data_IF_951813279867
#
_entry.id   IF_951813279867
#
_cell.length_a   1.000
_cell.length_b   1.000
_cell.length_c   1.000
_cell.angle_alpha   90.00
_cell.angle_beta   90.00
_cell.angle_gamma   90.00
#
_symmetry.space_group_name_H-M   'P 1'
#
loop_
_entity.id
_entity.type
_entity.pdbx_description
1 polymer ?
#
# COMPACT_ATOMS: atom_id res chain seq x y z
N UNK A 1 -39.31 -14.71 -20.85
CA UNK A 1 -39.12 -13.35 -19.65
C UNK A 1 -37.20 -13.79 -19.88
N UNK A 2 -36.70 -12.96 -20.99
CA UNK A 2 -35.17 -13.28 -20.68
C UNK A 2 -34.55 -12.71 -18.95
N UNK A 3 -34.13 -13.23 -18.51
CA UNK A 3 -33.55 -12.62 -17.27
C UNK A 3 -31.94 -12.15 -17.46
N UNK A 4 -32.34 -10.75 -17.82
CA UNK A 4 -30.48 -10.32 -18.42
C UNK A 4 -29.68 -10.67 -16.80
N UNK A 5 -28.83 -11.02 -17.10
CA UNK A 5 -28.07 -11.86 -16.62
C UNK A 5 -27.03 -10.27 -16.04
N UNK A 6 -26.80 -9.59 -15.13
CA UNK A 6 -26.30 -8.71 -14.54
C UNK A 6 -25.73 -8.74 -14.57
N UNK A 7 -24.40 -8.51 -16.01
CA UNK A 7 -22.82 -8.33 -16.00
C UNK A 7 -21.68 -7.90 -14.78
N UNK A 8 -21.18 -8.45 -13.75
CA UNK A 8 -20.50 -7.89 -13.05
C UNK A 8 -18.91 -7.44 -13.61
N UNK A 9 -19.18 -5.88 -13.72
CA UNK A 9 -18.18 -5.31 -14.47
C UNK A 9 -16.78 -5.38 -14.07
N UNK A 10 -15.87 -5.10 -15.17
CA UNK A 10 -14.30 -6.15 -14.83
C UNK A 10 -13.46 -5.01 -13.81
N UNK A 11 -12.64 -5.52 -13.03
CA UNK A 11 -11.93 -5.28 -12.40
C UNK A 11 -11.26 -4.36 -12.90
N UNK A 12 -10.63 -2.93 -11.49
CA UNK A 12 -9.61 -2.77 -11.82
C UNK A 12 -7.68 -2.87 -11.99
N UNK A 13 -7.29 -2.92 -12.79
CA UNK A 13 -5.90 -2.82 -12.54
C UNK A 13 -4.91 -1.88 -12.16
N UNK A 14 -4.70 -1.80 -11.22
CA UNK A 14 -3.49 -0.53 -10.70
C UNK A 14 -2.24 -1.39 -10.56
N UNK A 15 -1.42 -1.12 -11.43
CA UNK A 15 -0.18 -1.08 -11.74
C UNK A 15 1.23 -0.05 -11.34
N UNK A 16 1.70 -0.30 -10.67
CA UNK A 16 3.05 0.86 -10.38
C UNK A 16 4.67 0.43 -9.99
N UNK A 17 4.80 0.95 -9.16
CA UNK A 17 6.62 1.17 -8.62
C UNK A 17 6.25 0.78 -7.35
N UNK A 18 7.31 0.06 -6.27
CA UNK A 18 7.60 0.25 -5.00
C UNK A 18 7.83 2.21 -4.45
N UNK A 19 7.53 2.86 -4.66
CA UNK A 19 7.75 4.24 -4.87
C UNK A 19 7.33 5.04 -5.86
N UNK A 20 7.52 6.07 -5.97
CA UNK A 20 7.34 7.31 -7.08
C UNK A 20 8.50 8.03 -7.19
N UNK A 21 9.70 8.15 -6.36
CA UNK A 21 11.20 8.70 -6.52
C UNK A 21 12.23 7.82 -5.86
N UNK A 22 13.07 8.20 -7.02
CA UNK A 22 14.44 7.66 -6.37
C UNK A 22 15.79 8.88 -6.89
N UNK A 23 16.81 8.57 -6.24
CA UNK A 23 17.97 9.57 -6.81
C UNK A 23 18.38 8.71 -8.28
N UNK A 24 18.66 7.55 -8.80
CA UNK A 24 18.84 6.98 -9.78
C UNK A 24 18.21 7.60 -10.70
N UNK A 25 16.30 7.74 -10.79
CA UNK A 25 15.60 7.62 -11.81
C UNK A 25 16.36 9.45 -12.46
N UNK A 26 16.61 10.32 -11.03
CA UNK A 26 16.98 11.78 -11.39
C UNK A 26 18.08 11.73 -12.29
N UNK A 27 19.06 10.73 -12.65
CA UNK A 27 20.21 10.94 -13.19
C UNK A 27 19.68 10.47 -14.97
N UNK A 28 18.48 10.96 -15.27
CA UNK A 28 17.92 11.21 -16.79
C UNK A 28 17.44 9.52 -16.93
N UNK A 29 17.45 8.67 -16.21
CA UNK A 29 16.98 7.35 -16.53
C UNK A 29 15.12 7.19 -16.40
N UNK A 30 14.65 8.27 -15.81
CA UNK A 30 13.21 8.41 -15.48
C UNK A 30 12.76 9.73 -15.51
N UNK A 31 13.04 10.27 -15.08
CA UNK A 31 12.58 11.77 -14.63
C UNK A 31 13.88 12.49 -15.70
N UNK A 32 13.18 13.65 -16.45
CA UNK A 32 13.62 14.60 -17.13
C UNK A 32 14.90 15.50 -16.59
N UNK A 33 16.35 15.48 -17.04
CA UNK A 33 16.82 16.13 -16.91
C UNK A 33 16.34 17.59 -16.31
N UNK A 34 16.79 18.14 -15.14
CA UNK A 34 16.13 19.07 -14.36
C UNK A 34 15.23 19.35 -14.08
N UNK A 35 14.57 18.44 -14.10
CA UNK A 35 13.28 18.25 -13.43
C UNK A 35 12.51 18.42 -11.85
N UNK A 36 12.04 19.43 -10.96
CA UNK A 36 12.25 19.93 -10.02
C UNK A 36 11.72 18.72 -9.22
N UNK A 37 11.70 18.62 -8.05
CA UNK A 37 11.44 17.78 -7.32
C UNK A 37 9.92 17.41 -6.76
N UNK A 38 9.28 18.35 -7.09
CA UNK A 38 7.67 18.92 -6.45
C UNK A 38 7.21 18.33 -7.88
N UNK A 39 7.56 18.08 -8.66
CA UNK A 39 7.18 17.72 -10.58
C UNK A 39 7.56 16.04 -9.87
N UNK A 40 7.89 15.63 -9.68
CA UNK A 40 8.05 14.00 -9.93
C UNK A 40 7.03 13.64 -9.55
N UNK A 41 6.26 13.61 -8.82
CA UNK A 41 4.88 13.19 -8.40
C UNK A 41 4.39 12.76 -9.38
N UNK A 42 4.24 13.52 -10.13
CA UNK A 42 3.23 14.37 -11.09
C UNK A 42 3.21 13.59 -12.64
N UNK A 43 5.10 13.68 -12.71
CA UNK A 43 5.92 12.90 -13.64
C UNK A 43 5.22 11.53 -13.53
N UNK A 44 5.56 10.70 -12.02
CA UNK A 44 5.31 9.25 -12.23
C UNK A 44 3.63 8.91 -12.47
N UNK A 45 2.77 9.73 -11.58
CA UNK A 45 1.41 9.43 -11.63
C UNK A 45 1.05 9.80 -13.70
N UNK A 46 1.68 10.56 -14.03
CA UNK A 46 0.63 10.14 -14.99
C UNK A 46 0.91 9.54 -15.96
N UNK A 47 1.94 8.70 -15.44
CA UNK A 47 2.12 6.85 -16.13
C UNK A 47 1.91 5.89 -15.44
N UNK A 48 1.60 5.88 -13.66
CA UNK A 48 1.15 4.76 -13.11
C UNK A 48 0.28 5.19 -12.09
N UNK A 49 -1.22 4.23 -12.19
CA UNK A 49 -2.44 5.11 -11.35
C UNK A 49 -2.18 4.85 -9.65
N UNK A 50 -0.62 4.02 -9.06
CA UNK A 50 -0.04 3.83 -8.06
C UNK A 50 1.05 3.60 -7.73
N UNK A 51 1.25 3.82 -6.46
CA UNK A 51 2.86 3.32 -6.24
C UNK A 51 2.45 2.34 -4.25
N UNK A 52 3.96 1.89 -4.24
CA UNK A 52 3.45 1.53 -3.02
C UNK A 52 4.40 2.10 -2.15
N UNK A 53 3.71 2.41 -1.14
CA UNK A 53 4.74 3.24 0.08
C UNK A 53 5.46 2.50 1.25
N UNK A 54 7.03 2.52 0.85
CA UNK A 54 7.35 2.00 2.37
C UNK A 54 7.98 3.22 3.37
N UNK A 55 7.40 4.18 3.33
CA UNK A 55 7.92 5.09 4.23
C UNK A 55 7.60 5.42 5.02
N UNK A 56 6.40 4.72 5.99
CA UNK A 56 5.60 4.39 6.70
C UNK A 56 5.95 2.88 7.49
N UNK A 57 6.95 1.89 6.41
CA UNK A 57 7.72 1.35 7.68
C UNK A 57 8.82 1.61 8.06
N UNK A 58 9.46 2.65 8.05
CA UNK A 58 10.53 3.03 8.48
C UNK A 58 9.93 3.82 9.71
N UNK A 59 8.87 4.99 9.84
CA UNK A 59 7.95 4.93 10.57
C UNK A 59 7.43 6.35 10.21
N UNK A 60 5.82 6.34 10.96
CA UNK A 60 4.59 6.89 10.40
C UNK A 60 5.09 8.50 10.33
N UNK A 61 4.43 8.73 9.26
CA UNK A 61 4.94 9.83 7.86
C UNK A 61 4.22 10.95 9.51
N UNK A 62 4.89 12.29 9.19
CA UNK A 62 4.48 13.55 9.77
C UNK A 62 2.83 13.81 8.83
N UNK A 63 2.06 14.64 9.85
CA UNK A 63 1.16 14.64 9.22
C UNK A 63 0.53 15.59 7.57
N UNK A 64 1.81 16.77 7.52
CA UNK A 64 2.08 17.59 6.78
C UNK A 64 2.50 16.45 5.61
N UNK A 65 3.20 15.61 5.48
CA UNK A 65 3.24 14.49 4.80
C UNK A 65 2.05 14.48 3.59
N UNK A 66 1.26 13.57 4.88
CA UNK A 66 0.01 13.21 4.10
C UNK A 66 -0.85 14.18 3.61
N UNK A 67 -0.76 14.85 4.57
CA UNK A 67 -1.58 16.16 3.77
C UNK A 67 -1.16 16.44 2.29
N UNK A 68 -0.26 16.31 2.03
CA UNK A 68 0.87 16.92 1.07
C UNK A 68 0.82 15.40 -0.45
N UNK A 69 0.99 14.41 0.27
CA UNK A 69 0.48 13.39 -0.78
C UNK A 69 -1.29 13.30 -0.94
N UNK A 70 -2.54 13.74 -0.15
CA UNK A 70 -3.26 13.64 -0.38
C UNK A 70 -3.81 15.10 -1.44
N UNK A 71 -3.01 15.65 -1.53
CA UNK A 71 -3.00 16.73 -2.41
C UNK A 71 -2.68 16.90 -3.44
N UNK A 72 -1.44 16.32 -3.87
CA UNK A 72 -0.79 16.05 -4.89
C UNK A 72 -1.54 14.46 -5.83
N UNK A 73 -2.94 13.73 -5.05
CA UNK A 73 -3.58 12.74 -5.64
C UNK A 73 -4.90 13.23 -5.97
N UNK A 74 -5.35 14.33 -5.53
CA UNK A 74 -6.66 15.21 -5.57
C UNK A 74 -6.94 15.50 -7.07
N UNK A 75 -8.11 14.94 -7.30
CA UNK A 75 -8.69 14.92 -8.70
C UNK A 75 -8.09 14.00 -9.82
N UNK A 76 -7.15 13.13 -9.46
CA UNK A 76 -6.74 11.71 -10.15
C UNK A 76 -7.53 10.55 -9.24
N UNK A 77 -7.87 9.56 -10.12
CA UNK A 77 -7.76 8.10 -10.04
C UNK A 77 -6.11 7.49 -9.58
N UNK A 78 -5.04 8.06 -8.33
CA UNK A 78 -4.59 7.36 -8.22
C UNK A 78 -4.45 7.34 -6.70
N UNK A 79 -3.86 5.48 -6.05
CA UNK A 79 -3.64 5.48 -4.71
C UNK A 79 -2.80 4.84 -4.50
N UNK A 80 -2.85 5.19 -2.98
CA UNK A 80 -0.91 4.88 -2.38
C UNK A 80 -1.28 3.32 -1.35
N UNK A 81 -0.69 2.68 -2.34
CA UNK A 81 -0.86 0.93 -0.81
C UNK A 81 0.26 1.86 -0.17
N UNK A 82 0.12 1.61 1.47
CA UNK A 82 0.87 2.18 2.66
C UNK A 82 1.25 0.52 3.28
N UNK A 83 2.80 0.70 3.14
CA UNK A 83 3.25 -0.48 4.07
C UNK A 83 2.84 -0.31 5.34
N UNK A 84 2.82 -1.55 6.63
CA UNK A 84 2.36 -1.22 7.80
C UNK A 84 4.06 -1.16 8.52
N UNK A 85 4.23 -0.41 9.76
CA UNK A 85 5.17 0.19 10.28
C UNK A 85 5.77 -1.66 10.57
N UNK A 86 7.50 -1.07 10.32
CA UNK A 86 8.27 -2.38 10.48
C UNK A 86 8.00 -3.13 11.88
N UNK A 87 7.78 -2.24 13.15
CA UNK A 87 7.19 -2.08 14.44
C UNK A 87 6.13 -3.21 14.94
N UNK A 88 5.36 -3.23 14.04
CA UNK A 88 4.05 -3.79 14.05
C UNK A 88 4.71 -5.43 13.20
N UNK A 89 4.77 -5.36 12.00
CA UNK A 89 5.51 -6.41 11.14
C UNK A 89 6.56 -7.02 11.31
N UNK A 90 7.53 -6.91 12.13
CA UNK A 90 9.19 -7.32 12.15
C UNK A 90 9.07 -7.05 13.01
N UNK A 91 9.71 -6.43 14.16
CA UNK A 91 9.85 -6.17 15.32
C UNK A 91 8.73 -6.49 16.57
N UNK A 92 7.49 -6.44 16.75
CA UNK A 92 6.65 -7.11 17.34
C UNK A 92 5.92 -8.36 17.02
N UNK A 93 6.26 -8.57 15.72
CA UNK A 93 5.56 -9.64 14.89
C UNK A 93 3.70 -10.16 15.08
N UNK A 94 3.42 -8.75 14.71
CA UNK A 94 1.83 -8.68 15.68
C UNK A 94 1.63 -8.73 16.84
N UNK A 95 2.31 -8.52 17.54
CA UNK A 95 1.99 -8.71 19.10
C UNK A 95 1.68 -7.16 19.29
N UNK A 96 0.17 -7.17 20.14
CA UNK A 96 -0.25 -6.24 20.41
C UNK A 96 -0.85 -4.32 19.20
N UNK A 97 -0.88 -4.93 18.66
CA UNK A 97 -0.24 -4.32 17.05
C UNK A 97 -1.52 -2.85 17.41
N UNK A 98 -2.61 -2.66 18.42
CA UNK A 98 -3.57 -1.82 18.59
C UNK A 98 -3.09 -0.61 18.08
N UNK A 99 -2.43 0.05 19.07
CA UNK A 99 -2.17 1.78 18.87
C UNK A 99 -1.09 2.14 18.13
N UNK A 100 -0.63 1.11 17.67
CA UNK A 100 -0.06 1.59 16.56
C UNK A 100 -0.84 1.84 15.05
N UNK A 101 -1.69 0.44 14.97
CA UNK A 101 -2.70 0.85 13.72
C UNK A 101 -3.89 1.71 13.95
N UNK A 102 -4.22 2.12 15.01
CA UNK A 102 -5.14 3.12 14.84
C UNK A 102 -4.21 4.74 14.86
N UNK A 103 -3.52 4.89 15.35
CA UNK A 103 -2.45 5.67 15.20
C UNK A 103 -2.50 6.03 13.62
N UNK A 104 -1.50 5.21 13.12
CA UNK A 104 -1.65 4.89 11.67
C UNK A 104 -2.94 5.57 10.53
N UNK A 105 -3.62 4.48 11.12
CA UNK A 105 -5.26 4.88 10.49
C UNK A 105 -5.76 6.56 10.77
N UNK A 106 -5.45 6.82 11.61
CA UNK A 106 -5.70 8.71 11.88
C UNK A 106 -4.83 9.36 11.20
N UNK A 107 -3.77 9.13 11.16
CA UNK A 107 -3.06 9.91 10.06
C UNK A 107 -3.39 9.90 8.31
N UNK A 108 -3.47 8.89 8.52
CA UNK A 108 -3.98 8.57 6.85
C UNK A 108 -5.43 8.94 6.38
N UNK A 109 -6.15 9.43 7.76
CA UNK A 109 -7.34 9.79 7.09
C UNK A 109 -7.87 11.41 5.91
N UNK A 110 -6.38 12.11 5.64
CA UNK A 110 -6.26 12.71 4.20
C UNK A 110 -6.63 11.89 3.33
N UNK A 111 -5.97 11.12 2.94
CA UNK A 111 -6.13 10.31 1.98
C UNK A 111 -7.27 9.51 1.62
N UNK A 112 -7.84 9.10 2.82
CA UNK A 112 -8.99 8.32 2.61
C UNK A 112 -10.23 9.65 2.34
N UNK A 113 -10.02 10.52 2.53
CA UNK A 113 -10.81 11.84 2.31
C UNK A 113 -11.17 12.00 0.92
N UNK A 114 -9.86 12.16 0.23
CA UNK A 114 -9.57 11.95 -1.64
C UNK A 114 -9.95 10.99 -2.21
N UNK A 115 -9.84 9.63 -1.56
CA UNK A 115 -10.22 8.71 -2.10
C UNK A 115 -8.65 7.75 -2.75
N UNK A 116 -7.82 8.38 -1.88
CA UNK A 116 -5.87 8.27 -2.68
C UNK A 116 -5.75 7.03 -1.72
N UNK A 117 -6.20 6.58 -0.46
CA UNK A 117 -5.65 5.03 0.10
C UNK A 117 -6.10 4.47 -0.78
N UNK A 118 -5.16 3.43 -0.94
CA UNK A 118 -4.79 2.15 -1.46
C UNK A 118 -4.64 1.36 -0.27
N UNK A 119 -4.42 -0.05 -0.65
CA UNK A 119 -4.40 -1.08 0.46
C UNK A 119 -2.97 -0.95 1.44
N UNK A 120 -3.42 -1.47 2.33
CA UNK A 120 -2.21 -1.47 3.75
C UNK A 120 -1.53 -3.03 3.32
N UNK A 121 -0.46 -3.02 2.95
CA UNK A 121 0.23 -4.02 2.91
C UNK A 121 1.26 -4.43 4.68
N UNK A 122 0.96 -5.46 5.25
CA UNK A 122 1.56 -6.52 5.97
C UNK A 122 2.62 -7.56 5.84
N UNK A 123 3.48 -6.96 5.27
CA UNK A 123 4.53 -7.68 4.91
C UNK A 123 5.24 -8.44 6.40
N UNK A 124 5.09 -9.52 6.18
CA UNK A 124 5.54 -10.29 7.61
C UNK A 124 7.30 -11.08 7.40
N UNK A 125 8.32 -11.04 7.98
CA UNK A 125 9.27 -11.88 7.98
C UNK A 125 9.84 -12.93 7.66
N UNK A 126 10.80 -13.32 7.72
CA UNK A 126 10.67 -14.80 7.04
C UNK A 126 11.08 -15.54 8.31
N UNK A 127 11.51 -15.26 9.79
CA UNK A 127 11.24 -15.23 11.00
C UNK A 127 10.12 -15.82 11.66
N UNK A 128 9.31 -15.01 11.25
CA UNK A 128 7.89 -15.03 11.86
C UNK A 128 7.20 -16.28 11.18
N UNK A 129 6.96 -17.00 12.11
CA UNK A 129 6.27 -18.51 11.73
C UNK A 129 4.68 -17.71 12.36
N UNK A 130 3.77 -18.88 11.27
CA UNK A 130 2.52 -18.84 11.76
C UNK A 130 2.08 -18.66 13.21
N UNK A 131 1.04 -17.54 13.66
CA UNK A 131 0.36 -17.94 14.57
C UNK A 131 -0.56 -16.96 14.32
N UNK A 132 -2.20 -17.73 14.78
CA UNK A 132 -3.66 -17.63 14.34
C UNK A 132 -3.84 -16.84 14.98
N UNK A 133 -3.48 -16.98 16.18
CA UNK A 133 -4.28 -16.09 17.14
C UNK A 133 -4.04 -14.71 17.34
N UNK A 134 -2.86 -14.70 16.78
CA UNK A 134 -2.31 -13.03 16.50
C UNK A 134 -2.93 -12.05 15.34
N UNK A 135 -3.38 -13.53 14.04
CA UNK A 135 -3.42 -13.01 13.18
C UNK A 135 -5.22 -12.30 13.30
N UNK A 136 -6.05 -13.38 14.17
CA UNK A 136 -7.25 -13.08 14.74
C UNK A 136 -7.06 -11.64 15.91
N UNK A 137 -6.28 -11.42 16.67
CA UNK A 137 -6.10 -10.17 17.33
C UNK A 137 -5.91 -9.07 16.40
N UNK A 138 -5.32 -9.00 15.72
CA UNK A 138 -4.95 -8.21 14.10
C UNK A 138 -6.13 -7.64 13.75
N UNK A 139 -7.19 -8.85 13.37
CA UNK A 139 -8.77 -8.29 12.30
C UNK A 139 -9.32 -8.20 13.61
N UNK A 140 -9.24 -8.24 15.18
CA UNK A 140 -10.07 -7.47 16.08
C UNK A 140 -9.62 -6.11 15.85
N UNK A 141 -8.38 -5.78 15.88
CA UNK A 141 -8.10 -4.19 15.78
C UNK A 141 -8.53 -3.37 14.49
N UNK A 142 -8.46 -4.47 13.64
CA UNK A 142 -9.23 -3.30 12.35
C UNK A 142 -10.10 -3.32 12.21
N UNK A 143 -11.28 -4.40 12.69
CA UNK A 143 -12.60 -4.37 12.51
C UNK A 143 -13.15 -2.77 13.90
N UNK A 144 -12.11 -3.01 15.19
CA UNK A 144 -12.65 -1.60 15.49
C UNK A 144 -12.38 -0.40 15.02
N UNK A 145 -11.80 -0.25 13.59
CA UNK A 145 -11.26 1.45 12.96
C UNK A 145 -12.41 1.46 12.24
N UNK A 146 -12.87 3.01 12.64
CA UNK A 146 -13.75 3.81 12.14
C UNK A 146 -13.38 3.95 10.89
N UNK A 147 -14.78 4.68 9.96
CA UNK A 147 -14.76 4.54 8.51
C UNK A 147 -13.73 3.37 7.40
N UNK A 148 -13.63 2.36 8.00
CA UNK A 148 -12.98 0.85 7.51
C UNK A 148 -13.84 0.48 6.35
N UNK A 149 -15.30 1.08 5.79
CA UNK A 149 -15.79 0.20 4.79
C UNK A 149 -14.91 0.21 3.53
N UNK A 150 -13.82 0.88 2.83
CA UNK A 150 -13.34 0.86 2.37
C UNK A 150 -11.79 0.50 1.98
N UNK A 151 -11.42 -0.30 4.22
CA UNK A 151 -9.95 -0.45 4.13
C UNK A 151 -9.73 -2.11 3.44
N UNK A 152 -8.84 -1.94 2.41
CA UNK A 152 -8.36 -2.99 1.95
C UNK A 152 -6.88 -3.34 2.60
N UNK A 153 -6.40 -4.69 2.69
CA UNK A 153 -5.70 -5.48 3.47
C UNK A 153 -4.90 -6.55 2.70
N UNK A 154 -3.73 -6.63 2.72
CA UNK A 154 -2.99 -7.55 2.13
C UNK A 154 -1.95 -8.38 2.68
N UNK A 155 -1.81 -9.23 2.89
CA UNK A 155 -0.48 -9.61 3.48
C UNK A 155 0.18 -10.49 3.11
N UNK A 156 1.71 -10.34 2.77
CA UNK A 156 2.67 -10.61 2.45
C UNK A 156 3.43 -11.93 3.52
N UNK A 157 3.42 -13.20 3.37
CA UNK A 157 4.13 -14.03 4.36
C UNK A 157 5.70 -14.05 3.58
N UNK A 158 6.48 -14.59 4.68
CA UNK A 158 7.71 -15.04 4.14
C UNK A 158 7.97 -16.36 4.88
N UNK A 159 7.44 -16.79 5.75
CA UNK A 159 7.77 -17.92 6.52
C UNK A 159 6.71 -19.07 5.88
N UNK A 160 7.26 -20.19 5.43
CA UNK A 160 6.54 -21.60 4.96
C UNK A 160 5.30 -21.58 5.37
N UNK A 161 5.63 -22.32 6.76
CA UNK A 161 4.00 -22.28 8.02
C UNK A 161 2.62 -21.41 7.33
N UNK A 162 2.59 -20.47 6.91
CA UNK A 162 1.31 -19.29 6.67
C UNK A 162 0.89 -19.93 5.66
N UNK A 163 1.46 -20.79 4.31
CA UNK A 163 0.95 -21.22 3.23
C UNK A 163 -0.18 -22.37 3.63
N UNK A 164 -1.30 -22.20 4.09
CA UNK A 164 -1.81 -23.51 4.66
C UNK A 164 -3.47 -23.02 4.30
N UNK A 165 -4.74 -23.59 4.55
CA UNK A 165 -6.32 -23.39 4.26
C UNK A 165 -6.33 -22.92 5.25
N UNK A 166 -6.51 -23.28 6.43
CA UNK A 166 -6.83 -22.65 8.25
C UNK A 166 -6.39 -20.64 7.66
N UNK A 167 -4.93 -20.34 7.45
CA UNK A 167 -4.62 -18.87 7.27
C UNK A 167 -5.52 -18.52 6.32
N UNK A 168 -5.70 -18.99 5.35
CA UNK A 168 -6.63 -18.65 3.82
C UNK A 168 -8.17 -18.47 4.18
N UNK A 169 -8.46 -18.98 5.37
CA UNK A 169 -9.48 -19.17 5.73
C UNK A 169 -9.97 -18.34 6.54
N UNK A 170 -8.88 -17.61 7.48
CA UNK A 170 -9.17 -16.64 8.25
C UNK A 170 -9.25 -15.07 7.14
N UNK A 171 -8.45 -15.44 6.33
CA UNK A 171 -7.72 -14.22 5.43
C UNK A 171 -9.06 -13.67 4.19
N UNK A 172 -9.70 -15.10 3.84
CA UNK A 172 -11.24 -14.93 3.10
C UNK A 172 -12.56 -14.59 4.17
N UNK A 173 -12.60 -14.86 5.28
CA UNK A 173 -13.63 -14.21 5.97
C UNK A 173 -13.54 -12.73 6.38
N UNK A 174 -12.29 -12.66 5.99
CA UNK A 174 -12.14 -11.00 6.54
C UNK A 174 -11.76 -9.78 4.80
N UNK A 175 -12.19 -10.89 3.68
CA UNK A 175 -11.85 -10.35 2.46
C UNK A 175 -10.43 -9.74 2.48
N UNK A 176 -9.75 -10.06 2.86
CA UNK A 176 -7.88 -9.61 3.15
C UNK A 176 -7.39 -10.44 1.88
N UNK A 177 -6.21 -9.57 0.99
CA UNK A 177 -5.62 -10.51 0.31
C UNK A 177 -4.54 -11.09 0.31
N UNK A 178 -4.52 -12.54 0.58
CA UNK A 178 -3.05 -12.92 0.03
C UNK A 178 -1.68 -12.22 -0.98
N UNK A 179 -0.46 -11.68 -0.47
CA UNK A 179 -0.02 -10.92 -1.98
C UNK A 179 0.47 -12.17 -2.68
N UNK A 180 0.61 -12.58 -3.45
CA UNK A 180 0.74 -13.49 -4.94
C UNK A 180 2.93 -12.72 -5.13
N UNK A 181 3.31 -13.26 -4.57
CA UNK A 181 4.86 -12.69 -4.80
C UNK A 181 5.69 -13.89 -5.37
N UNK A 182 6.26 -12.73 -6.69
CA UNK A 182 7.09 -13.46 -7.84
C UNK A 182 8.72 -13.34 -6.47
N UNK A 183 9.03 -14.36 -6.35
CA UNK A 183 10.43 -14.19 -5.43
C UNK A 183 11.32 -15.34 -5.77
N UNK A 184 12.49 -15.61 -5.91
CA UNK A 184 13.34 -16.58 -6.30
C UNK A 184 13.02 -17.94 -4.96
N UNK A 185 13.23 -17.23 -3.46
CA UNK A 185 13.42 -18.14 -2.56
C UNK A 185 12.01 -18.57 -2.08
N UNK A 186 10.50 -18.04 -2.56
CA UNK A 186 9.54 -18.34 -2.31
C UNK A 186 8.75 -19.24 -3.29
N UNK A 187 7.69 -20.37 -2.54
CA UNK A 187 6.86 -20.74 -4.13
C UNK A 187 5.99 -19.73 -4.75
N UNK A 188 5.76 -19.85 -5.62
CA UNK A 188 4.37 -19.44 -6.40
C UNK A 188 3.35 -19.59 -5.75
N UNK A 189 2.20 -19.30 -4.97
CA UNK A 189 1.28 -19.56 -4.22
C UNK A 189 0.36 -18.66 -5.01
N UNK A 190 -0.78 -19.10 -5.97
CA UNK A 190 -1.58 -18.54 -6.62
C UNK A 190 -2.95 -18.62 -5.63
N UNK A 191 -3.45 -18.48 -4.25
CA UNK A 191 -4.76 -18.74 -3.66
C UNK A 191 -4.70 -17.02 -3.53
N UNK A 192 -6.31 -16.80 -4.55
CA UNK A 192 -7.34 -16.07 -4.28
C UNK A 192 -7.99 -15.81 -2.94
N UNK A 193 -7.45 -14.88 -1.88
CA UNK A 193 -8.27 -14.54 -0.84
C UNK A 193 -9.81 -13.96 -0.53
N UNK A 194 -9.88 -12.84 -1.74
CA UNK A 194 -10.54 -11.53 -1.55
C UNK A 194 -11.30 -11.49 -3.08
N UNK A 195 -12.24 -10.31 -2.67
CA UNK A 195 -12.50 -9.96 -4.40
C UNK A 195 -11.34 -9.22 -5.13
N UNK A 196 -10.46 -8.87 -4.45
CA UNK A 196 -9.38 -8.41 -5.08
C UNK A 196 -7.82 -9.07 -4.77
N UNK A 197 -6.82 -8.78 -6.10
CA UNK A 197 -5.75 -9.35 -5.49
C UNK A 197 -4.38 -8.47 -5.08
N UNK A 198 -3.78 -8.79 -4.85
CA UNK A 198 -2.09 -8.25 -4.75
C UNK A 198 -0.84 -8.82 -4.88
N UNK A 199 -0.38 -7.97 -6.16
CA UNK A 199 0.88 -8.92 -6.69
C UNK A 199 2.64 -8.11 -6.14
N UNK A 200 3.76 -8.87 -5.73
CA UNK A 200 4.77 -8.01 -5.71
C UNK A 200 6.08 -8.35 -6.46
N UNK A 201 6.61 -8.26 -7.31
CA UNK A 201 7.13 -8.83 -8.33
C UNK A 201 8.68 -8.19 -7.51
N UNK A 202 9.41 -8.98 -6.92
CA UNK A 202 10.69 -9.33 -5.99
C UNK A 202 11.81 -9.94 -7.47
N UNK A 203 11.40 -10.59 -8.27
CA UNK A 203 12.22 -11.23 -9.05
C UNK A 203 11.77 -12.48 -9.71
N UNK A 204 12.10 -13.95 -10.66
CA UNK A 204 12.14 -14.72 -10.94
C UNK A 204 13.07 -15.35 -10.69
N UNK A 205 14.29 -15.02 -10.95
CA UNK A 205 15.68 -15.55 -10.74
C UNK A 205 16.28 -15.08 -9.56
N UNK A 206 16.10 -13.56 -9.50
CA UNK A 206 17.37 -12.56 -8.58
C UNK A 206 16.37 -11.76 -8.08
N UNK A 207 16.52 -11.47 -6.90
CA UNK A 207 15.99 -10.79 -5.36
C UNK A 207 16.73 -9.53 -6.13
N UNK A 208 15.45 -8.35 -6.73
CA UNK A 208 16.27 -6.86 -6.64
C UNK A 208 17.20 -7.03 -8.04
N UNK A 209 17.51 -7.68 -8.84
CA UNK A 209 17.98 -7.54 -9.77
C UNK A 209 17.61 -7.99 -11.06
N UNK A 210 16.65 -8.73 -11.34
CA UNK A 210 16.04 -8.99 -12.32
C UNK A 210 14.89 -8.21 -13.40
N UNK A 211 14.84 -8.52 -14.66
CA UNK A 211 14.44 -7.65 -15.65
C UNK A 211 13.23 -9.52 -16.06
N UNK A 212 12.11 -8.88 -15.87
CA UNK A 212 11.36 -10.32 -16.62
C UNK A 212 10.96 -9.68 -18.14
N UNK A 213 11.30 -11.09 -18.47
CA UNK A 213 11.18 -10.99 -20.10
C UNK A 213 9.80 -10.59 -20.38
N UNK A 214 9.40 -10.06 -21.86
CA UNK A 214 8.05 -10.32 -21.99
C UNK A 214 6.82 -11.47 -21.85
N UNK A 215 7.83 -12.62 -21.88
CA UNK A 215 7.01 -13.56 -22.33
C UNK A 215 6.54 -14.03 -20.63
N UNK A 216 7.50 -13.65 -19.67
CA UNK A 216 7.61 -13.94 -18.18
C UNK A 216 6.30 -12.88 -17.86
N UNK A 217 6.20 -11.61 -18.36
CA UNK A 217 5.11 -10.74 -18.21
C UNK A 217 3.81 -11.56 -18.71
N UNK A 218 3.76 -12.04 -20.16
CA UNK A 218 2.77 -12.45 -20.52
C UNK A 218 1.94 -13.74 -19.47
N UNK A 219 2.74 -14.17 -19.05
CA UNK A 219 2.20 -15.20 -18.26
C UNK A 219 1.46 -14.68 -16.63
N UNK A 220 2.06 -13.59 -16.39
CA UNK A 220 1.44 -12.89 -15.39
C UNK A 220 -0.18 -11.68 -16.03
N UNK A 221 0.30 -11.21 -17.15
CA UNK A 221 -0.88 -10.62 -17.93
C UNK A 221 -2.10 -11.64 -18.13
N UNK A 222 -1.57 -12.72 -18.23
CA UNK A 222 -2.98 -14.23 -18.94
C UNK A 222 -4.04 -14.30 -17.20
N UNK A 223 -3.15 -14.16 -16.31
CA UNK A 223 -4.19 -14.40 -15.04
C UNK A 223 -4.39 -13.27 -14.76
N UNK A 224 -4.11 -11.85 -14.79
CA UNK A 224 -4.47 -10.90 -14.57
C UNK A 224 -5.82 -10.15 -15.44
N UNK A 225 -5.75 -10.90 -17.21
CA UNK A 225 -6.99 -10.54 -17.37
C UNK A 225 -8.09 -11.21 -17.21
N UNK A 226 -8.00 -12.49 -16.26
CA UNK A 226 -8.99 -13.73 -16.25
C UNK A 226 -9.22 -12.95 -14.62
N UNK A 227 -8.17 -12.42 -13.70
CA UNK A 227 -9.12 -11.75 -12.48
C UNK A 227 -10.11 -10.56 -12.48
N UNK A 228 -9.71 -9.72 -13.47
CA UNK A 228 -10.33 -8.70 -14.09
C UNK A 228 -11.52 -8.85 -14.37
N UNK A 229 -11.87 -9.92 -15.74
CA UNK A 229 -12.80 -10.37 -16.13
C UNK A 229 -13.60 -10.75 -15.08
N UNK A 230 -13.10 -11.35 -13.96
CA UNK A 230 -13.98 -11.81 -13.02
C UNK A 230 -14.54 -11.03 -11.86
N UNK A 231 -14.10 -9.79 -12.43
CA UNK A 231 -14.44 -8.45 -11.63
C UNK A 231 -13.49 -8.21 -10.42
N UNK A 232 -12.17 -9.38 -10.69
CA UNK A 232 -11.15 -8.81 -9.14
C UNK A 232 -10.35 -7.47 -9.56
N UNK A 233 -10.34 -6.33 -8.91
CA UNK A 233 -9.51 -5.38 -8.53
C UNK A 233 -8.16 -6.03 -8.81
N UNK A 234 -6.88 -5.82 -9.24
CA UNK A 234 -5.73 -6.32 -9.23
C UNK A 234 -4.99 -4.77 -9.07
N UNK A 235 -4.13 -5.12 -7.85
CA UNK A 235 -2.82 -3.78 -7.13
C UNK A 235 -1.48 -5.04 -7.78
N UNK A 236 -0.75 -4.31 -8.16
CA UNK A 236 0.28 -4.99 -8.72
C UNK A 236 1.85 -4.13 -8.77
N UNK A 237 2.88 -4.79 -7.98
CA UNK A 237 4.08 -3.03 -8.15
C UNK A 237 4.95 -4.02 -7.93
N UNK A 238 6.07 -3.89 -8.66
CA UNK A 238 7.68 -3.72 -8.69
C UNK A 238 8.29 -3.24 -7.98
N UNK A 239 9.13 -3.90 -7.07
CA UNK A 239 9.59 -4.10 -5.99
C UNK A 239 10.98 -3.13 -6.11
N UNK A 240 11.44 -3.63 -6.83
CA UNK A 240 13.12 -2.78 -7.32
C UNK A 240 13.43 -1.75 -8.68
N UNK A 241 14.35 -1.36 -8.87
CA UNK A 241 14.46 -0.62 -10.50
C UNK A 241 16.09 -0.56 -10.26
N UNK A 242 16.79 -1.34 -11.01
CA UNK A 242 17.92 -0.73 -11.85
C UNK A 242 17.97 -0.21 -12.76
N UNK A 243 18.05 1.09 -12.89
CA UNK A 243 18.37 1.27 -14.20
C UNK A 243 16.73 1.68 -14.94
N UNK A 244 15.98 1.92 -14.66
CA UNK A 244 14.08 1.66 -14.78
C UNK A 244 13.69 0.81 -15.10
N UNK A 245 14.40 -0.62 -15.30
CA UNK A 245 13.58 -2.12 -15.09
C UNK A 245 12.94 -2.25 -14.92
N UNK A 246 11.92 -1.81 -13.50
CA UNK A 246 10.60 -2.33 -12.64
C UNK A 246 9.95 -1.09 -13.25
N UNK A 247 10.23 0.33 -13.83
CA UNK A 247 9.38 0.80 -14.27
C UNK A 247 8.88 0.30 -15.86
N UNK A 248 10.00 -0.14 -16.23
CA UNK A 248 9.52 -0.51 -17.63
C UNK A 248 8.78 -1.82 -17.57
N UNK A 249 9.24 -2.65 -16.81
CA UNK A 249 7.97 -4.08 -16.77
C UNK A 249 6.78 -3.50 -16.37
N UNK A 250 6.61 -2.89 -15.02
CA UNK A 250 5.13 -2.21 -15.29
C UNK A 250 4.26 -1.49 -16.34
N UNK A 251 5.06 -0.88 -17.21
CA UNK A 251 4.90 -0.32 -18.41
C UNK A 251 4.08 -1.32 -19.16
N UNK A 252 5.06 -2.39 -19.34
CA UNK A 252 4.91 -3.73 -20.25
C UNK A 252 3.58 -4.14 -19.83
N UNK A 253 3.61 -4.17 -18.78
CA UNK A 253 2.38 -5.15 -17.92
C UNK A 253 0.98 -4.26 -18.42
N UNK A 254 1.03 -3.29 -17.80
CA UNK A 254 -0.12 -2.23 -18.19
C UNK A 254 -0.64 -2.45 -19.46
N UNK A 255 0.81 -1.93 -20.99
CA UNK A 255 0.11 -2.62 -22.18
C UNK A 255 0.20 -3.80 -22.58
N UNK A 256 0.32 -5.05 -22.03
CA UNK A 256 -0.21 -6.01 -22.46
C UNK A 256 -1.80 -6.68 -21.78
N UNK A 257 -2.05 -5.71 -20.72
CA UNK A 257 -3.56 -5.86 -20.26
C UNK A 257 -4.63 -4.92 -20.76
N UNK A 258 -3.96 -4.01 -20.63
CA UNK A 258 -4.85 -2.76 -21.47
C UNK A 258 -4.73 -2.56 -23.36
N UNK A 259 -3.94 -2.79 -23.85
CA UNK A 259 -3.59 -2.63 -25.08
C UNK A 259 -3.19 -1.21 -25.26
N UNK A 260 -3.02 -0.48 -24.31
CA UNK A 260 -2.61 0.84 -24.37
C UNK A 260 -1.31 1.56 -23.43
N UNK A 261 -0.03 1.42 -23.77
CA UNK A 261 0.99 2.15 -23.24
C UNK A 261 1.06 3.18 -22.21
N UNK A 262 1.26 3.23 -21.29
CA UNK A 262 1.02 4.15 -20.08
C UNK A 262 1.68 5.74 -20.54
N UNK A 263 1.14 6.44 -21.33
CA UNK A 263 1.68 8.02 -21.52
C UNK A 263 2.16 8.71 -20.76
N UNK A 264 3.18 9.34 -21.34
CA UNK A 264 3.86 10.23 -20.89
C UNK A 264 2.98 11.18 -20.83
N UNK A 265 2.08 11.94 -20.26
CA UNK A 265 1.46 13.03 -20.31
C UNK A 265 2.02 14.36 -19.84
N UNK A 266 2.51 15.20 -20.55
CA UNK A 266 2.80 16.60 -20.11
C UNK A 266 2.39 17.14 -19.13
N UNK A 267 3.03 18.02 -18.27
CA UNK A 267 2.17 18.64 -17.13
C UNK A 267 0.60 19.43 -17.60
N UNK A 268 -0.26 19.00 -16.83
CA UNK A 268 -1.19 19.55 -17.25
C UNK A 268 -1.03 21.62 -17.06
N UNK A 269 -1.31 22.27 -18.34
CA UNK A 269 -1.72 23.66 -18.56
C UNK A 269 -2.34 24.01 -17.47
N UNK A 270 -1.87 24.62 -16.54
CA UNK A 270 -2.90 24.75 -15.33
C UNK A 270 -2.89 24.72 -13.85
N UNK A 271 -2.06 23.10 -13.92
CA UNK A 271 -2.26 22.48 -11.91
C UNK A 271 -1.02 23.17 -11.62
N UNK A 272 0.43 22.96 -12.42
CA UNK A 272 1.42 23.79 -11.86
C UNK A 272 1.05 25.17 -11.43
N UNK A 273 0.25 26.17 -11.61
CA UNK A 273 0.38 27.55 -11.10
C UNK A 273 -1.04 27.81 -10.13
N UNK A 274 -1.63 26.73 -9.89
CA UNK A 274 -2.41 26.53 -8.90
C UNK A 274 -2.18 25.73 -7.78
N UNK A 275 -0.93 25.31 -7.94
CA UNK A 275 -0.18 24.44 -6.59
C UNK A 275 0.72 25.38 -6.02
N UNK A 276 1.56 26.31 -6.69
CA UNK A 276 2.36 27.54 -6.13
C UNK A 276 1.54 28.59 -5.86
N UNK A 277 1.09 29.00 -5.12
CA UNK A 277 0.10 29.95 -4.15
C UNK A 277 1.50 30.73 -4.06
N UNK A 278 1.12 31.84 -4.53
CA UNK A 278 2.61 33.03 -4.51
C UNK A 278 3.37 32.98 -3.09
N UNK A 279 4.69 32.12 -2.82
CA UNK A 279 5.23 32.03 -1.77
C UNK A 279 6.13 33.83 -2.16
N UNK A 280 5.36 34.79 -0.95
CA UNK A 280 6.23 35.38 -0.21
C UNK A 280 7.77 35.38 -0.03
N UNK A 281 8.95 35.51 -0.59
CA UNK A 281 10.14 35.11 -0.51
C UNK A 281 10.42 35.53 1.21
N UNK A 282 10.37 34.98 2.03
CA UNK A 282 10.66 34.74 3.72
C UNK A 282 11.85 34.06 4.03
N UNK A 283 13.02 34.27 3.86
CA UNK A 283 14.30 33.51 4.51
C UNK A 283 14.95 32.48 4.11
N UNK A 284 16.11 32.42 3.81
CA UNK A 284 16.99 31.03 3.56
C UNK A 284 16.32 30.02 4.55
N UNK A 285 16.63 28.61 4.33
CA UNK A 285 16.47 27.53 5.00
C UNK A 285 17.82 27.25 5.63
N UNK A 286 17.78 26.98 7.43
CA UNK A 286 19.50 26.36 7.50
C UNK A 286 20.07 25.27 7.16
N UNK A 287 21.45 25.87 6.68
CA UNK A 287 22.33 24.70 6.57
C UNK A 287 22.17 22.97 6.92
N UNK A 288 21.98 22.15 5.76
CA UNK A 288 22.28 20.50 5.84
C UNK A 288 23.54 20.37 6.45
N UNK A 289 23.71 19.48 7.56
CA UNK A 289 24.57 19.27 8.41
C UNK A 289 24.98 17.44 7.38
N UNK A 290 26.16 17.50 7.53
CA UNK A 290 26.99 16.47 6.74
C UNK A 290 26.40 15.05 7.78
N UNK A 291 26.40 13.96 7.07
CA UNK A 291 26.53 12.64 7.75
C UNK A 291 27.72 12.27 8.27
N UNK A 292 28.35 11.84 9.24
CA UNK A 292 29.81 10.93 9.15
C UNK A 292 29.59 10.34 10.38
N UNK A 293 29.92 8.75 11.03
CA UNK A 293 29.75 7.97 12.11
C UNK A 293 30.93 7.93 12.77
N UNK A 294 30.28 7.04 13.91
CA UNK A 294 31.26 6.45 15.22
C UNK A 294 31.47 7.14 16.20
N UNK A 295 31.36 6.54 17.36
CA UNK A 295 32.45 6.44 18.69
C UNK A 295 32.07 6.98 19.65
N UNK A 296 31.58 6.89 20.59
CA UNK A 296 32.23 6.37 22.34
C UNK A 296 31.82 7.82 23.02
N UNK A 297 31.15 6.94 24.04
CA UNK A 297 32.07 7.92 25.85
C UNK A 297 31.31 9.12 26.57
N UNK A 298 30.23 8.90 27.27
CA UNK A 298 29.78 9.13 28.78
C UNK A 298 29.81 10.28 29.16
N UNK A 299 29.29 11.01 29.97
CA UNK A 299 28.57 11.41 31.07
C UNK A 299 28.15 12.93 31.21
N UNK A 300 27.30 13.08 32.30
CA UNK A 300 26.77 14.09 33.45
C UNK A 300 25.73 14.99 32.92
N UNK A 301 25.42 15.10 33.67
CA UNK A 301 24.56 16.57 34.82
C UNK A 301 23.54 17.55 34.04
N UNK A 302 22.35 17.84 34.68
CA UNK A 302 21.27 18.69 35.08
C UNK A 302 21.05 19.97 34.63
N UNK A 303 19.38 20.07 34.90
CA UNK A 303 18.47 20.83 35.12
C UNK A 303 18.01 22.13 34.39
N UNK A 304 17.30 22.88 34.18
CA UNK A 304 15.92 23.01 34.56
C UNK A 304 15.01 23.34 33.97
N UNK A 305 13.86 23.25 34.30
CA UNK A 305 12.51 23.72 34.43
C UNK A 305 12.10 25.21 33.99
N UNK A 306 11.84 26.14 33.61
CA UNK A 306 9.56 26.43 33.54
C UNK A 306 9.01 27.00 32.12
N UNK A 307 7.83 27.14 32.11
CA UNK A 307 7.35 27.38 31.22
C UNK A 307 6.43 28.70 30.36
N UNK A 308 5.70 28.73 29.82
CA UNK A 308 5.05 30.22 29.43
C UNK A 308 3.58 29.50 28.52
N UNK A 309 2.76 30.08 28.59
CA UNK A 309 0.69 30.01 28.74
C UNK A 309 0.76 30.24 27.52
N UNK A 310 -0.28 29.66 26.65
CA UNK A 310 -1.75 29.89 26.29
C UNK A 310 -2.00 31.34 25.47
N UNK A 311 -2.47 31.32 24.43
CA UNK A 311 -3.76 32.08 24.03
C UNK A 311 -4.13 31.26 22.59
N UNK A 312 -5.43 31.53 21.95
CA UNK A 312 -6.56 31.81 22.22
C UNK A 312 -6.89 32.03 20.83
N UNK A 313 -8.42 31.10 20.58
CA UNK A 313 -9.69 31.20 19.95
C UNK A 313 -9.27 32.03 18.50
N UNK A 314 -9.80 31.39 17.57
CA UNK A 314 -11.12 31.65 16.69
C UNK A 314 -11.29 31.23 15.84
N UNK A 315 -13.02 30.58 15.64
CA UNK A 315 -13.75 30.02 14.55
C UNK A 315 -13.37 30.92 12.97
N UNK A 316 -13.90 29.97 12.35
CA UNK A 316 -14.35 30.03 10.77
C UNK A 316 -15.22 28.98 10.43
N UNK A 317 -16.56 29.09 10.06
CA UNK A 317 -17.66 28.26 9.01
C UNK A 317 -17.27 29.44 7.71
N UNK A 318 -17.10 27.54 7.02
CA UNK A 318 -17.41 27.98 5.29
C UNK A 318 -18.05 26.66 4.54
N UNK A 319 -19.23 26.69 4.63
CA UNK A 319 -19.75 25.60 3.68
C UNK A 319 -19.42 25.73 1.87
N UNK A 320 -19.38 25.19 1.79
CA UNK A 320 -18.89 24.39 0.13
C UNK A 320 -19.50 23.40 -0.62
N UNK A 321 -20.42 23.15 -1.09
CA UNK A 321 -21.62 21.78 -1.51
C UNK A 321 -20.94 21.70 -2.82
N UNK A 322 -20.48 20.46 -3.15
CA UNK A 322 -20.02 19.88 -4.31
C UNK A 322 -20.55 18.03 -4.35
N UNK A 323 -21.00 17.99 -5.63
CA UNK A 323 -21.94 16.31 -5.69
C UNK A 323 -21.35 15.26 -4.98
N UNK A 324 -22.22 14.35 -4.62
CA UNK A 324 -21.39 12.87 -4.54
C UNK A 324 -21.23 11.73 -5.81
N UNK A 325 -20.86 11.33 -5.96
CA UNK A 325 -20.50 9.97 -6.77
C UNK A 325 -21.16 8.82 -6.37
N UNK A 326 -21.82 8.39 -7.69
CA UNK A 326 -22.84 7.43 -7.46
C UNK A 326 -22.59 5.83 -6.97
N UNK A 327 -23.82 5.31 -6.09
CA UNK A 327 -24.05 4.70 -4.97
C UNK A 327 -23.46 3.31 -5.43
N UNK A 328 -21.82 2.92 -5.10
CA UNK A 328 -21.50 1.38 -5.38
C UNK A 328 -22.07 0.81 -4.19
N UNK A 329 -22.31 -0.51 -4.39
CA UNK A 329 -22.93 -1.51 -3.25
C UNK A 329 -22.16 -1.09 -1.91
N UNK A 330 -23.26 -1.06 -0.67
CA UNK A 330 -21.99 -1.06 0.57
C UNK A 330 -21.43 -2.60 0.96
N UNK A 331 -20.69 -3.11 1.17
CA UNK A 331 -20.40 -4.64 1.47
C UNK A 331 -21.15 -4.37 3.02
N UNK A 332 -22.02 -5.56 3.06
CA UNK A 332 -22.05 -5.45 4.63
C UNK A 332 -21.07 -5.42 5.59
N UNK A 333 -21.15 -4.86 6.72
CA UNK A 333 -20.35 -4.78 7.69
C UNK A 333 -20.15 -5.86 8.84
N UNK A 334 -19.53 -7.10 7.98
CA UNK A 334 -19.83 -8.31 8.80
C UNK A 334 -18.84 -8.43 10.16
N UNK A 335 -19.53 -8.54 11.17
CA UNK A 335 -18.52 -8.92 12.53
C UNK A 335 -17.57 -9.69 12.28
N UNK A 336 -15.99 -9.55 13.17
CA UNK A 336 -15.49 -10.10 12.94
C UNK A 336 -15.23 -11.28 12.87
N UNK A 337 -15.00 -12.03 11.83
CA UNK A 337 -15.19 -13.49 11.74
C UNK A 337 -13.78 -13.80 12.79
N UNK A 338 -14.01 -13.96 13.79
CA UNK A 338 -12.68 -15.38 14.48
C UNK A 338 -13.53 -16.54 14.11
N UNK A 339 -12.82 -17.04 13.34
CA UNK A 339 -12.81 -18.61 12.90
C UNK A 339 -12.67 -19.47 14.36
N UNK A 340 -13.13 -20.12 14.71
CA UNK A 340 -13.20 -21.39 16.13
C UNK A 340 -12.17 -22.25 15.51
N UNK A 341 -10.95 -22.43 15.98
CA UNK A 341 -10.24 -23.68 15.30
C UNK A 341 -10.04 -24.09 16.44
N UNK A 342 -10.80 -24.96 17.43
CA UNK A 342 -11.29 -25.87 17.98
C UNK A 342 -10.54 -27.15 17.70
N UNK A 343 -9.68 -28.05 17.73
CA UNK A 343 -9.47 -29.23 17.02
C UNK A 343 -10.65 -29.88 16.68
N UNK A 344 -11.23 -30.23 15.44
CA UNK A 344 -12.23 -31.45 15.55
C UNK A 344 -11.90 -32.25 16.90
N UNK A 345 -12.89 -33.09 17.46
CA UNK A 345 -12.56 -34.59 18.67
C UNK A 345 -12.26 -35.40 17.42
N UNK A 346 -11.22 -36.17 17.79
CA UNK A 346 -10.53 -37.12 16.95
C UNK A 346 -11.61 -38.20 17.07
N UNK A 347 -11.49 -38.93 15.20
CA UNK A 347 -12.45 -39.77 15.35
C UNK A 347 -12.29 -40.95 16.02
N UNK A 348 -13.31 -41.35 16.92
CA UNK A 348 -13.05 -42.55 17.98
C UNK A 348 -12.63 -43.56 17.07
N UNK A 349 -11.81 -43.66 18.03
CA UNK A 349 -11.05 -45.11 17.23
C UNK A 349 -12.16 -46.37 18.06
N UNK A 350 -12.99 -46.68 16.95
CA UNK A 350 -13.55 -48.35 17.45
C UNK A 350 -13.10 -49.38 17.78
N UNK A 351 -12.58 -49.75 19.18
CA UNK A 351 -12.19 -50.75 19.29
C UNK A 351 -12.39 -51.79 18.96
N UNK A 352 -12.81 -52.66 17.89
CA UNK A 352 -13.18 -53.86 17.68
C UNK A 352 -13.52 -54.06 16.03
N UNK A 353 -11.64 -54.28 15.56
CA UNK A 353 -11.53 -55.08 14.12
C UNK A 353 -10.28 -55.87 14.44
#
# INVERSE_FOLDING_TARGET
>A
MSSGAETTPPGVLRCGHAGFSSPEWRKGVFFPHGLKKDQEFFHYANRYPTCEMNTSFYGIPRESTIQGWAKQATGRSFQYAIKVPKSVTHESQLEDPGDTIRFLWKRLAPLRKVGALGPLLFQLPPRFARSLDKLQQLALVLHELDDKEHLRVAFEFRHPSWFRADVYAVLRANNWALVLSSHPDLPWVEELTADWTYIRFHGIRLLHEDNYTDDELTTFTTRIKRWLADGKDVFAYFQFDKGSTGLNNAATLITQVTGKAPKPQAPAKGTLMSFFGKRKRDSPPPSAVPDDGADDIASSSSSSTQPIALDGDDDNDDADTNPSPTKRHKPLSAAPVVIDLSPEPAPALDPGA
#
